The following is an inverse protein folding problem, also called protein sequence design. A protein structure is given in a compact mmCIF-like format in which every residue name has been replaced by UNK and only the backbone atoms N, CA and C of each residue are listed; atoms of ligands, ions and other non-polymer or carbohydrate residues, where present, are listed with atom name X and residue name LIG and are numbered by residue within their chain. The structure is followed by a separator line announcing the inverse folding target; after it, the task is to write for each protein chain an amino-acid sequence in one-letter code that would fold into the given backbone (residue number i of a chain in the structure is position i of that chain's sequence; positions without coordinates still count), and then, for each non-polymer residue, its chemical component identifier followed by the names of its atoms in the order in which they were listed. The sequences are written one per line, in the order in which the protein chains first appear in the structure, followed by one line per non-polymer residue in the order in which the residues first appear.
data_IF_486558787475
#
_entry.id   IF_486558787475
#
_cell.length_a   1.000
_cell.length_b   1.000
_cell.length_c   1.000
_cell.angle_alpha   90.00
_cell.angle_beta   90.00
_cell.angle_gamma   90.00
#
_symmetry.space_group_name_H-M   'P 1'
#
loop_
_entity.id
_entity.type
_entity.pdbx_description
1 polymer ?
#
# COMPACT_ATOMS: atom_id res chain seq x y z
N UNK A 1 12.41 -8.70 -5.38
CA UNK A 1 12.38 -9.86 -6.24
C UNK A 1 11.08 -9.82 -7.63
N UNK A 2 11.55 -10.73 -8.64
CA UNK A 2 10.55 -10.74 -9.91
C UNK A 2 9.25 -10.12 -9.54
N UNK A 3 8.43 -10.72 -8.45
CA UNK A 3 7.18 -10.12 -8.83
C UNK A 3 7.22 -8.93 -7.83
N UNK A 4 8.05 -8.24 -6.91
CA UNK A 4 7.72 -6.62 -7.14
C UNK A 4 7.94 -6.12 -8.53
N UNK A 5 8.71 -6.52 -9.83
CA UNK A 5 9.13 -5.63 -11.06
C UNK A 5 7.54 -5.64 -11.67
N UNK A 6 7.21 -7.19 -11.33
CA UNK A 6 6.21 -7.14 -12.47
C UNK A 6 4.57 -6.31 -11.73
N UNK A 7 4.48 -6.61 -10.53
CA UNK A 7 3.74 -5.48 -9.37
C UNK A 7 3.89 -3.82 -10.32
N UNK A 8 5.25 -3.94 -10.14
CA UNK A 8 5.39 -1.90 -10.28
C UNK A 8 5.11 -1.34 -11.79
N UNK A 9 5.79 -2.92 -12.66
CA UNK A 9 5.20 -2.26 -14.27
C UNK A 9 3.54 -2.45 -14.23
N UNK A 10 3.14 -2.87 -13.71
CA UNK A 10 1.96 -2.99 -14.25
C UNK A 10 0.67 -2.50 -13.57
N UNK A 11 1.25 -2.01 -12.01
CA UNK A 11 0.85 -0.41 -11.63
C UNK A 11 0.79 1.09 -12.20
N UNK A 12 2.53 0.73 -12.87
CA UNK A 12 2.93 2.12 -14.19
C UNK A 12 2.23 2.01 -14.98
N UNK A 13 2.18 0.85 -15.73
CA UNK A 13 1.28 0.89 -17.17
C UNK A 13 0.55 1.23 -17.07
N UNK A 14 -0.60 0.80 -15.72
CA UNK A 14 -2.23 1.04 -15.88
C UNK A 14 -2.53 2.24 -15.97
N UNK A 15 -1.81 2.93 -14.24
CA UNK A 15 -2.07 4.18 -14.14
C UNK A 15 -1.00 5.63 -14.21
N UNK A 16 -0.06 4.99 -15.57
CA UNK A 16 0.69 6.08 -15.78
C UNK A 16 0.14 7.41 -16.42
N UNK A 17 -1.43 7.68 -16.39
CA UNK A 17 -1.75 8.92 -16.26
C UNK A 17 -1.71 9.50 -14.98
N UNK A 18 -2.04 8.80 -13.68
CA UNK A 18 -2.06 9.99 -12.27
C UNK A 18 -0.60 9.33 -11.94
N UNK A 19 0.38 10.09 -11.83
CA UNK A 19 1.73 9.52 -10.86
C UNK A 19 1.32 9.56 -9.46
N UNK A 20 0.13 9.89 -8.58
CA UNK A 20 -0.18 9.79 -7.53
C UNK A 20 0.03 8.28 -6.68
N UNK A 21 -0.92 7.55 -7.73
CA UNK A 21 -1.45 6.46 -7.99
C UNK A 21 -0.33 5.27 -7.91
N UNK A 22 0.79 4.92 -8.91
CA UNK A 22 1.50 4.01 -8.88
C UNK A 22 2.95 4.55 -8.39
N UNK A 23 3.22 5.66 -7.70
CA UNK A 23 4.02 6.25 -6.40
C UNK A 23 3.59 6.07 -5.35
N UNK A 24 2.32 6.30 -4.76
CA UNK A 24 2.15 5.77 -3.96
C UNK A 24 1.71 4.39 -3.40
N UNK A 25 1.81 3.70 -4.52
CA UNK A 25 1.58 2.02 -4.05
C UNK A 25 2.86 1.51 -4.01
N UNK A 26 3.91 2.18 -4.78
CA UNK A 26 5.54 1.86 -5.07
C UNK A 26 6.24 2.04 -3.79
N UNK A 27 5.41 3.30 -3.06
CA UNK A 27 5.97 3.79 -1.77
C UNK A 27 5.31 2.76 -0.38
N UNK A 28 4.04 2.38 -0.41
CA UNK A 28 3.59 1.37 0.25
C UNK A 28 4.00 0.10 0.44
N UNK A 29 4.52 -0.74 -0.60
CA UNK A 29 5.73 -1.80 -0.35
C UNK A 29 6.86 -0.96 0.15
N UNK A 30 7.30 -0.12 -0.43
CA UNK A 30 8.55 -0.04 0.14
C UNK A 30 9.00 0.31 1.61
N UNK A 31 8.30 1.09 1.96
CA UNK A 31 7.71 1.49 3.16
C UNK A 31 6.97 1.02 4.51
N UNK A 32 5.70 0.17 3.75
CA UNK A 32 4.98 -0.24 4.57
C UNK A 32 5.43 -1.50 4.76
N UNK A 33 5.57 -2.58 3.89
CA UNK A 33 6.20 -4.08 4.35
C UNK A 33 7.49 -3.75 4.60
N UNK A 34 8.34 -3.00 4.62
CA UNK A 34 9.49 -2.59 5.29
C UNK A 34 9.27 -2.59 6.88
N UNK A 35 8.41 -1.51 7.03
CA UNK A 35 7.95 -0.90 8.43
C UNK A 35 7.72 -2.22 9.58
N UNK A 36 6.76 -3.13 8.64
CA UNK A 36 5.68 -4.29 8.72
C UNK A 36 7.40 -4.94 9.53
N UNK A 37 7.71 -5.56 8.67
CA UNK A 37 9.24 -6.48 9.17
C UNK A 37 10.49 -6.05 10.32
N UNK A 38 10.33 -4.61 10.14
CA UNK A 38 11.39 -3.87 11.53
C UNK A 38 10.30 -3.68 12.30
N UNK A 39 9.30 -3.22 12.97
CA UNK A 39 8.57 -3.74 13.91
C UNK A 39 8.02 -4.58 14.20
N UNK A 40 7.34 -5.84 13.40
CA UNK A 40 7.12 -7.29 13.81
C UNK A 40 7.98 -7.94 13.82
N UNK A 41 8.99 -7.71 13.58
CA UNK A 41 10.12 -8.90 14.21
C UNK A 41 10.84 -8.56 15.62
N UNK A 42 11.31 -7.31 16.54
CA UNK A 42 11.47 -7.25 17.68
C UNK A 42 10.79 -7.00 18.47
N UNK A 43 9.24 -6.27 18.07
CA UNK A 43 8.05 -6.51 18.81
C UNK A 43 7.29 -7.35 19.25
N UNK A 44 6.88 -8.44 17.85
CA UNK A 44 6.44 -9.43 17.61
C UNK A 44 6.53 -10.46 18.52
N UNK A 45 5.51 -10.79 19.90
CA UNK A 45 5.93 -11.76 20.80
C UNK A 45 6.13 -12.84 19.93
N UNK A 46 7.11 -14.05 20.63
CA UNK A 46 7.26 -15.53 20.24
C UNK A 46 6.30 -16.12 20.42
N UNK A 47 5.52 -15.69 21.31
CA UNK A 47 4.02 -16.86 20.81
C UNK A 47 2.79 -16.69 19.86
N UNK A 48 2.90 -14.99 19.31
CA UNK A 48 2.16 -14.99 18.52
C UNK A 48 2.39 -15.11 17.26
N UNK A 49 4.07 -14.92 16.89
CA UNK A 49 4.86 -15.67 15.58
C UNK A 49 4.03 -16.95 14.70
N UNK A 50 4.23 -18.07 15.93
CA UNK A 50 4.13 -19.50 15.96
C UNK A 50 2.65 -19.61 15.11
N UNK A 51 1.43 -18.84 15.58
CA UNK A 51 -0.10 -18.87 15.08
C UNK A 51 -0.45 -18.19 13.82
N UNK A 52 0.60 -17.61 13.54
CA UNK A 52 0.03 -16.75 12.59
C UNK A 52 1.11 -16.13 12.10
N UNK A 53 2.19 -17.19 11.34
CA UNK A 53 2.95 -17.16 10.14
C UNK A 53 3.83 -16.24 10.37
N UNK A 54 4.60 -15.84 11.52
CA UNK A 54 5.68 -15.05 11.23
C UNK A 54 4.63 -13.48 11.33
N UNK A 55 3.21 -13.21 10.94
CA UNK A 55 2.59 -12.09 11.26
C UNK A 55 2.35 -11.80 12.67
N UNK A 56 2.73 -9.92 13.26
CA UNK A 56 2.38 -9.64 14.36
C UNK A 56 1.76 -8.81 13.99
N UNK A 57 0.90 -8.21 15.00
CA UNK A 57 0.03 -7.12 15.14
C UNK A 57 0.64 -5.69 15.61
N UNK A 58 1.69 -5.97 16.15
CA UNK A 58 2.52 -4.39 15.93
C UNK A 58 3.12 -4.27 14.42
N UNK A 59 3.69 -5.07 13.59
CA UNK A 59 4.03 -4.94 12.22
C UNK A 59 2.48 -4.83 11.14
N UNK A 60 1.48 -5.19 11.23
CA UNK A 60 0.35 -4.64 10.92
C UNK A 60 0.07 -3.18 11.34
N UNK A 61 0.10 -2.42 12.18
CA UNK A 61 0.14 -1.19 12.43
C UNK A 61 1.30 -0.30 12.02
N UNK A 62 2.11 -1.17 11.52
CA UNK A 62 3.27 -0.17 11.09
C UNK A 62 3.14 -0.30 10.08
N UNK A 63 2.24 -1.40 9.47
CA UNK A 63 2.40 -1.10 7.64
C UNK A 63 0.97 -0.19 7.19
N UNK A 64 0.15 -0.55 8.40
CA UNK A 64 -1.19 1.10 8.40
C UNK A 64 -0.32 1.97 7.89
N UNK A 65 0.20 2.45 9.14
CA UNK A 65 1.05 3.93 9.01
C UNK A 65 1.72 4.18 8.06
N UNK A 66 2.23 3.56 7.85
CA UNK A 66 3.80 4.11 6.82
C UNK A 66 2.70 3.81 5.30
N UNK A 67 1.41 3.20 5.29
CA UNK A 67 0.83 3.17 4.08
C UNK A 67 0.11 3.77 4.08
N UNK A 68 -0.23 4.65 5.07
CA UNK A 68 -1.07 6.28 5.07
C UNK A 68 0.09 7.13 4.92
N UNK A 69 1.36 7.38 5.19
CA UNK A 69 1.77 8.17 4.98
C UNK A 69 2.41 8.26 3.32
N UNK A 70 2.44 7.35 3.12
CA UNK A 70 3.03 7.13 1.89
C UNK A 70 2.09 7.17 0.30
N UNK A 71 0.60 7.10 0.62
CA UNK A 71 -0.60 8.00 -0.07
C UNK A 71 -0.75 9.40 0.10
N UNK A 72 -0.51 9.89 1.53
CA UNK A 72 -0.40 11.55 1.95
C UNK A 72 1.02 12.14 0.99
N UNK A 73 2.05 11.70 1.09
CA UNK A 73 3.19 11.99 0.29
C UNK A 73 3.24 11.69 -1.12
N UNK A 74 2.36 10.75 -1.51
CA UNK A 74 2.31 11.04 -3.17
C UNK A 74 1.10 11.85 -3.85
N UNK A 75 -0.12 12.35 -3.12
CA UNK A 75 -0.98 13.20 -2.74
C UNK A 75 -0.41 14.54 -2.76
N UNK A 76 0.17 14.68 -1.63
CA UNK A 76 0.89 16.32 -1.40
C UNK A 76 2.21 16.87 -2.67
N UNK A 77 2.76 15.42 -3.23
CA UNK A 77 4.03 15.76 -3.87
C UNK A 77 2.78 16.03 -5.64
N UNK A 78 2.29 15.22 -5.83
CA UNK A 78 1.70 15.18 -7.13
C UNK A 78 0.08 15.61 -7.66
N UNK A 79 -0.52 16.00 -6.29
CA UNK A 79 -1.50 16.71 -6.45
C UNK A 79 -2.06 17.79 -5.35
N UNK A 80 -0.99 18.98 -5.36
CA UNK A 80 -1.33 19.95 -3.90
C UNK A 80 -2.38 20.49 -4.02
N UNK A 81 -3.23 20.32 -5.45
CA UNK A 81 -4.59 20.93 -5.01
C UNK A 81 -5.52 19.85 -4.12
N UNK A 82 -5.05 19.07 -3.67
CA UNK A 82 -5.55 18.31 -3.02
C UNK A 82 -5.94 18.54 -1.36
N UNK A 83 -6.86 18.98 -1.05
CA UNK A 83 -7.11 19.14 0.54
C UNK A 83 -7.04 17.47 1.37
N UNK A 84 -5.93 17.32 1.51
CA UNK A 84 -5.35 16.07 2.76
C UNK A 84 -6.31 15.60 3.76
N UNK A 85 -7.20 16.45 4.35
CA UNK A 85 -8.04 16.20 5.58
C UNK A 85 -9.78 16.00 4.79
N UNK A 86 -9.75 16.34 3.86
CA UNK A 86 -11.45 16.08 2.91
C UNK A 86 -11.09 14.57 2.03
N UNK A 87 -10.30 13.83 1.89
CA UNK A 87 -9.81 13.12 1.83
C UNK A 87 -8.83 11.73 2.51
N UNK A 88 -8.91 12.42 4.14
CA UNK A 88 -8.24 11.48 5.32
C UNK A 88 -9.06 9.90 5.06
N UNK A 89 -10.76 10.10 5.30
CA UNK A 89 -11.39 8.50 5.47
C UNK A 89 -10.99 7.30 4.55
N UNK A 90 -10.86 7.95 2.84
CA UNK A 90 -10.16 7.35 1.81
C UNK A 90 -9.11 6.90 2.01
N UNK A 91 -8.31 7.66 2.59
CA UNK A 91 -6.60 7.31 2.89
C UNK A 91 -6.66 6.09 3.70
N UNK A 92 -7.42 6.08 4.57
CA UNK A 92 -7.37 5.32 5.83
C UNK A 92 -7.88 3.50 5.57
N UNK A 93 -9.13 3.73 4.85
CA UNK A 93 -9.40 2.65 4.12
C UNK A 93 -8.31 2.25 2.91
N UNK A 94 -7.96 2.94 2.18
CA UNK A 94 -6.73 2.35 1.41
C UNK A 94 -5.80 1.61 1.90
N UNK A 95 -5.69 2.43 3.14
CA UNK A 95 -4.07 1.73 3.86
C UNK A 95 -4.71 0.40 4.73
N UNK A 96 -5.45 0.37 5.12
CA UNK A 96 -6.76 -0.69 6.10
C UNK A 96 -6.60 -1.48 4.80
N UNK A 97 -7.50 -1.39 3.53
CA UNK A 97 -6.99 -2.32 2.57
C UNK A 97 -5.46 -2.91 1.81
N UNK A 98 -4.60 -2.56 2.18
CA UNK A 98 -3.31 -3.12 1.75
C UNK A 98 -2.53 -3.26 2.70
N UNK A 99 -3.07 -3.04 4.65
CA UNK A 99 -2.60 -3.76 5.49
C UNK A 99 -2.97 -5.37 5.61
N UNK A 100 -4.24 -5.14 4.98
CA UNK A 100 -4.83 -6.72 5.19
C UNK A 100 -4.66 -7.46 3.77
N UNK A 101 -4.36 -7.05 2.71
CA UNK A 101 -3.51 -7.60 1.83
C UNK A 101 -2.05 -8.12 2.43
N UNK A 102 -1.15 -7.10 3.06
CA UNK A 102 0.03 -7.29 3.71
C UNK A 102 -0.32 -8.50 4.69
N UNK A 103 -1.17 -8.93 5.44
CA UNK A 103 -1.92 -9.56 6.45
C UNK A 103 -2.40 -10.99 6.08
N UNK A 104 -3.18 -11.26 4.86
CA UNK A 104 -3.38 -12.59 3.65
C UNK A 104 -2.69 -13.11 3.07
N UNK A 105 -1.17 -12.00 2.87
CA UNK A 105 -0.43 -12.65 1.51
C UNK A 105 0.57 -12.95 2.61
N UNK A 106 0.95 -14.38 1.43
CA UNK A 106 1.92 -15.60 1.95
C UNK A 106 3.19 -15.83 1.60
N UNK A 107 4.73 -15.64 2.27
CA UNK A 107 5.52 -15.51 1.21
C UNK A 107 5.98 -14.16 0.45
N UNK A 108 6.75 -14.54 -0.62
CA UNK A 108 6.72 -13.23 -1.53
C UNK A 108 5.34 -12.70 -2.11
N UNK A 109 4.66 -12.73 -2.24
CA UNK A 109 3.18 -12.47 -2.75
C UNK A 109 3.09 -10.93 -2.10
N UNK A 110 3.61 -10.56 -0.94
CA UNK A 110 3.24 -9.12 -0.24
C UNK A 110 3.68 -8.39 -1.17
N UNK A 111 4.87 -8.49 -1.64
CA UNK A 111 5.29 -7.32 -2.51
C UNK A 111 4.65 -7.37 -4.19
N UNK A 112 3.64 -8.21 -4.36
CA UNK A 112 2.74 -8.38 -5.53
C UNK A 112 1.53 -7.43 -5.20
N UNK A 113 0.80 -7.96 -3.89
CA UNK A 113 -0.53 -7.69 -3.28
C UNK A 113 -0.55 -6.43 -3.04
N UNK A 114 0.33 -5.84 -2.07
CA UNK A 114 0.46 -4.37 -1.67
C UNK A 114 0.09 -3.50 -2.77
N UNK A 115 1.21 -3.06 -3.84
CA UNK A 115 1.25 -2.50 -4.29
C UNK A 115 -0.48 -2.55 -5.33
N UNK A 116 -0.86 -3.42 -6.08
CA UNK A 116 -1.78 -3.41 -6.36
C UNK A 116 -3.02 -3.38 -6.16
N UNK A 117 -3.38 -3.62 -4.74
CA UNK A 117 -4.88 -3.22 -3.69
C UNK A 117 -4.36 -2.20 -3.55
N UNK A 118 -3.54 -1.35 -3.17
CA UNK A 118 -3.02 0.38 -2.79
C UNK A 118 -3.46 1.13 -3.82
N UNK A 119 -3.27 0.78 -5.28
CA UNK A 119 -3.36 1.64 -6.74
C UNK A 119 -4.70 1.10 -7.08
N UNK A 120 -5.25 -0.18 -6.87
CA UNK A 120 -6.91 0.02 -7.42
C UNK A 120 -7.82 0.54 -6.54
N UNK A 121 -7.56 0.45 -5.03
CA UNK A 121 -8.63 1.20 -3.93
C UNK A 121 -8.11 2.73 -4.24
N UNK A 122 -6.92 2.91 -4.37
CA UNK A 122 -7.02 4.48 -4.73
C UNK A 122 -7.60 5.37 -5.80
N UNK A 123 -7.39 4.09 -7.02
CA UNK A 123 -8.49 4.28 -7.87
C UNK A 123 -9.83 4.68 -7.97
N UNK A 124 -10.12 3.08 -7.40
CA UNK A 124 -11.68 3.35 -6.65
C UNK A 124 -12.01 4.77 -5.73
N UNK A 125 -11.32 5.06 -4.83
CA UNK A 125 -12.15 5.79 -4.12
C UNK A 125 -11.92 7.50 -4.14
N UNK A 126 -10.07 7.70 -4.88
CA UNK A 126 -9.96 8.98 -4.30
C UNK A 126 -10.57 9.49 -6.68
N UNK A 127 -10.38 8.67 -7.32
CA UNK A 127 -10.17 8.42 -8.80
C UNK A 127 -11.37 8.05 -9.65
N UNK A 128 -12.40 7.86 -8.74
CA UNK A 128 -13.34 6.81 -9.68
C UNK A 128 -14.03 6.43 -11.28
N UNK A 129 -13.66 8.21 -11.38
CA UNK A 129 -14.13 8.39 -13.04
C UNK A 129 -12.57 8.50 -13.99
N UNK A 130 -11.67 7.96 -13.40
CA UNK A 130 -10.27 8.21 -14.34
C UNK A 130 -10.67 6.78 -15.31
N UNK A 131 -10.72 7.19 -16.94
CA UNK A 131 -10.63 5.93 -18.01
C UNK A 131 -9.21 5.75 -17.93
N UNK A 132 -8.72 4.74 -17.82
CA UNK A 132 -6.99 4.13 -17.81
C UNK A 132 -6.78 3.49 -19.07
N UNK A 133 -7.50 3.47 -20.07
CA UNK A 133 -7.40 2.81 -21.61
C UNK A 133 -7.89 3.86 -22.13
N UNK A 134 -7.48 4.67 -22.88
CA UNK A 134 -8.28 5.84 -23.95
C UNK A 134 -8.04 4.50 -24.86
N UNK A 135 -9.24 4.18 -25.19
CA UNK A 135 -9.95 3.44 -26.20
C UNK A 135 -10.02 4.42 -27.84
#
# INVERSE_FOLDING_TARGET
GFMGLASFATVFLVFFSRPEIFVSSILAVSWGDAAGEVFGRPYGGKAVKRKYRDKSFEGSIAVLIFTTLSVITSLAIFSPDTIILAVLPQILIIALCSTTAEFLSIGWTDNFFIPMITAVTMWWFLFPGLVLFVV
#
